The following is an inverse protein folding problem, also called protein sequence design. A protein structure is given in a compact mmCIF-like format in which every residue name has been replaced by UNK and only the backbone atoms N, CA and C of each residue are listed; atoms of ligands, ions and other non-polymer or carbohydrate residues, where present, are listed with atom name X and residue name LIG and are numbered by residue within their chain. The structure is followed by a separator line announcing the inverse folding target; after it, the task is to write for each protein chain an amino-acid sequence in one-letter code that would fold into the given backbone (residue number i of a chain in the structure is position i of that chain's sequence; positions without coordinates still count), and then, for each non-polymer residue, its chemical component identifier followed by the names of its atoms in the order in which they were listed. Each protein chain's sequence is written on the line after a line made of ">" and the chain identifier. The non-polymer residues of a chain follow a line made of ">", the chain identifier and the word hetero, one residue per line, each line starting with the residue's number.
data_IF_286187481209
#
_entry.id   IF_286187481209
#
_cell.length_a   1.000
_cell.length_b   1.000
_cell.length_c   1.000
_cell.angle_alpha   90.00
_cell.angle_beta   90.00
_cell.angle_gamma   90.00
#
_symmetry.space_group_name_H-M   'P 1'
#
loop_
_entity.id
_entity.type
_entity.pdbx_description
1 polymer ?
#
# COMPACT_ATOMS: atom_id res chain seq x y z
N UNK A 1 31.64 10.24 -6.78
CA UNK A 1 32.14 8.53 -8.40
C UNK A 1 30.86 9.24 -9.59
N UNK A 2 31.31 9.18 -10.40
CA UNK A 2 30.27 9.76 -11.93
C UNK A 2 30.20 8.11 -11.99
N UNK A 3 28.77 8.02 -12.36
CA UNK A 3 27.87 7.06 -12.64
C UNK A 3 28.11 6.43 -14.15
N UNK A 4 27.46 5.63 -14.55
CA UNK A 4 27.89 5.28 -16.11
C UNK A 4 26.39 5.38 -16.37
N UNK A 5 26.37 5.29 -17.92
CA UNK A 5 25.05 5.43 -18.32
C UNK A 5 24.19 4.56 -18.64
N UNK A 6 24.59 3.21 -18.33
CA UNK A 6 23.63 2.25 -17.38
C UNK A 6 22.92 2.55 -16.18
N UNK A 7 23.71 2.34 -15.68
CA UNK A 7 23.57 3.05 -13.91
C UNK A 7 22.19 3.99 -14.13
N UNK A 8 22.65 5.10 -15.18
CA UNK A 8 21.34 6.55 -14.78
C UNK A 8 20.09 6.00 -15.67
N UNK A 9 20.33 4.82 -16.60
CA UNK A 9 19.13 4.54 -16.84
C UNK A 9 18.19 3.25 -16.77
N UNK A 10 19.32 2.56 -15.74
CA UNK A 10 18.62 2.04 -14.77
C UNK A 10 17.82 2.67 -13.52
N UNK A 11 18.72 3.80 -13.08
CA UNK A 11 17.90 4.88 -12.05
C UNK A 11 16.67 5.37 -12.58
N UNK A 12 16.80 5.47 -13.73
CA UNK A 12 15.52 6.61 -14.49
C UNK A 12 14.13 5.55 -14.24
N UNK A 13 14.35 4.61 -14.54
CA UNK A 13 13.49 3.48 -14.17
C UNK A 13 12.42 4.12 -12.92
N UNK A 14 13.55 4.37 -11.97
CA UNK A 14 13.20 4.27 -10.44
C UNK A 14 12.20 5.58 -10.53
N UNK A 15 13.10 6.82 -10.56
CA UNK A 15 12.77 8.29 -11.01
C UNK A 15 11.33 7.74 -11.60
N UNK A 16 11.10 7.24 -12.54
CA UNK A 16 9.81 7.70 -13.59
C UNK A 16 8.76 7.03 -12.72
N UNK A 17 8.75 5.85 -12.05
CA UNK A 17 7.90 5.30 -11.29
C UNK A 17 7.60 6.30 -9.75
N UNK A 18 8.65 6.85 -9.22
CA UNK A 18 8.33 7.71 -7.86
C UNK A 18 7.46 8.96 -8.59
N UNK A 19 7.92 9.42 -9.99
CA UNK A 19 7.21 10.71 -10.50
C UNK A 19 5.89 10.70 -10.53
N UNK A 20 5.58 9.32 -11.14
CA UNK A 20 3.92 8.98 -11.59
C UNK A 20 3.53 8.64 -10.38
N UNK A 21 3.88 8.30 -9.49
CA UNK A 21 3.26 8.15 -7.50
C UNK A 21 3.19 9.63 -7.28
N UNK A 22 4.07 10.54 -7.76
CA UNK A 22 4.29 12.14 -6.87
C UNK A 22 2.97 12.90 -7.90
N UNK A 23 2.87 12.66 -8.92
CA UNK A 23 1.88 13.21 -9.72
C UNK A 23 0.25 12.98 -9.99
N UNK A 24 0.20 11.80 -9.34
CA UNK A 24 -1.25 10.84 -8.95
C UNK A 24 -1.86 12.10 -7.59
N UNK A 25 -3.26 12.29 -8.37
CA UNK A 25 -3.67 12.83 -7.36
C UNK A 25 -4.93 11.75 -6.49
N UNK A 26 -4.66 10.76 -6.68
CA UNK A 26 -5.59 9.80 -5.96
C UNK A 26 -4.43 8.17 -5.84
N UNK A 27 -4.34 7.53 -4.78
CA UNK A 27 -3.90 6.12 -5.25
C UNK A 27 -4.72 5.48 -4.67
N UNK A 28 -5.13 4.35 -5.41
CA UNK A 28 -5.50 2.51 -5.49
C UNK A 28 -4.71 1.61 -5.05
N UNK A 29 -4.34 1.17 -4.04
CA UNK A 29 -3.89 -0.34 -4.40
C UNK A 29 -4.74 -1.28 -3.36
N UNK A 30 -4.87 -2.11 -4.44
CA UNK A 30 -5.50 -3.70 -4.62
C UNK A 30 -4.74 -4.95 -4.73
N UNK A 31 -4.57 -5.21 -3.66
CA UNK A 31 -3.17 -6.29 -3.20
C UNK A 31 -4.54 -7.51 -2.34
N UNK A 32 -3.57 -8.64 -2.72
CA UNK A 32 -3.95 -9.96 -2.01
C UNK A 32 -3.29 -9.93 -0.54
N UNK A 33 -3.59 -10.46 0.80
CA UNK A 33 -2.41 -11.14 1.66
C UNK A 33 -1.82 -12.42 1.54
N UNK A 34 -1.16 -12.56 1.32
CA UNK A 34 -0.11 -13.67 1.06
C UNK A 34 1.14 -13.89 2.36
N UNK A 35 0.99 -15.27 2.48
CA UNK A 35 1.85 -15.59 3.84
C UNK A 35 1.66 -14.21 5.23
N UNK A 36 0.47 -13.86 5.82
CA UNK A 36 0.58 -12.87 6.39
C UNK A 36 1.00 -11.37 6.62
N UNK A 37 1.62 -11.16 4.90
CA UNK A 37 2.22 -9.50 4.24
C UNK A 37 1.47 -9.42 3.45
N UNK A 38 2.27 -8.57 2.56
CA UNK A 38 2.33 -8.19 1.17
C UNK A 38 2.65 -9.03 -0.09
N UNK A 39 2.29 -9.32 -1.17
CA UNK A 39 2.85 -10.12 -2.26
C UNK A 39 4.20 -9.23 -2.61
N UNK A 40 5.18 -10.27 -2.75
CA UNK A 40 6.65 -9.22 -2.86
C UNK A 40 6.83 -8.34 -4.29
N UNK A 41 5.92 -8.80 -5.17
CA UNK A 41 5.60 -7.91 -6.21
C UNK A 41 5.69 -6.20 -5.60
N UNK A 42 4.67 -6.33 -4.96
CA UNK A 42 3.90 -4.98 -4.14
C UNK A 42 5.21 -4.42 -3.36
N UNK A 43 5.65 -5.44 -2.73
CA UNK A 43 7.13 -4.78 -1.79
C UNK A 43 7.95 -4.41 -2.77
N UNK A 44 8.65 -5.44 -4.16
CA UNK A 44 9.09 -4.84 -4.77
C UNK A 44 9.76 -3.36 -5.53
N UNK A 45 7.81 -3.31 -5.77
CA UNK A 45 7.64 -1.89 -6.24
C UNK A 45 7.69 -0.82 -5.09
N UNK A 46 7.62 -0.99 -4.07
CA UNK A 46 7.83 -0.05 -2.58
C UNK A 46 8.92 0.30 -2.68
N UNK A 47 10.01 -0.85 -2.67
CA UNK A 47 11.27 -0.53 -2.60
C UNK A 47 11.85 0.02 -3.69
N UNK A 48 11.34 0.49 -4.89
CA UNK A 48 11.88 0.75 -5.90
C UNK A 48 11.49 2.43 -5.89
N UNK A 49 10.65 2.40 -5.76
CA UNK A 49 9.90 4.17 -5.66
C UNK A 49 10.36 4.96 -4.34
N UNK A 50 10.76 4.08 -2.82
CA UNK A 50 11.33 4.58 -1.80
C UNK A 50 12.53 4.41 -1.22
N UNK A 51 13.08 5.83 -1.77
CA UNK A 51 14.25 5.94 -2.33
C UNK A 51 14.77 7.60 -2.13
N UNK A 52 16.17 7.82 -1.15
CA UNK A 52 16.65 9.58 -1.01
C UNK A 52 16.43 10.35 -1.66
N UNK A 53 15.93 11.44 -1.70
CA UNK A 53 15.54 12.33 -2.87
C UNK A 53 14.49 11.84 -3.84
N UNK A 54 13.92 10.81 -3.47
CA UNK A 54 12.61 10.72 -4.56
C UNK A 54 11.51 10.71 -4.30
N UNK A 55 11.36 10.24 -2.57
CA UNK A 55 9.98 10.28 -1.90
C UNK A 55 10.01 10.09 -0.55
N UNK A 56 11.35 10.32 -0.20
CA UNK A 56 12.05 11.17 1.46
C UNK A 56 13.00 11.76 1.34
N UNK A 57 13.58 12.40 2.09
CA UNK A 57 14.92 12.83 2.40
C UNK A 57 14.98 12.67 4.13
N UNK A 58 16.57 12.22 4.49
CA UNK A 58 17.14 12.44 5.62
C UNK A 58 17.63 13.57 5.92
N UNK A 59 17.47 14.47 7.42
CA UNK A 59 17.75 16.03 7.87
C UNK A 59 18.78 15.26 9.27
N UNK A 60 19.82 15.90 9.73
CA UNK A 60 21.02 15.07 10.70
C UNK A 60 19.90 15.71 11.66
N UNK A 61 18.95 16.76 11.81
CA UNK A 61 18.05 17.32 13.06
C UNK A 61 17.04 16.59 13.18
N UNK A 62 16.48 16.64 11.81
CA UNK A 62 15.20 16.14 12.44
C UNK A 62 14.29 14.58 11.91
N UNK A 63 15.85 13.75 11.35
CA UNK A 63 15.48 12.46 10.68
C UNK A 63 14.76 12.36 9.35
N UNK A 64 14.41 11.27 9.43
CA UNK A 64 13.59 11.31 7.90
C UNK A 64 12.53 11.88 7.59
N UNK A 65 12.11 12.69 6.63
CA UNK A 65 10.98 13.93 6.26
C UNK A 65 10.75 13.07 4.93
N UNK A 66 9.14 13.15 4.64
CA UNK A 66 8.38 12.78 3.29
C UNK A 66 8.85 13.75 2.47
N UNK A 67 8.90 13.56 1.33
CA UNK A 67 8.69 14.61 0.16
C UNK A 67 6.97 14.54 -0.72
N UNK A 68 6.81 13.68 -0.57
CA UNK A 68 5.25 12.97 -1.41
C UNK A 68 4.58 13.90 -0.84
N UNK A 69 3.62 15.03 -1.60
CA UNK A 69 2.20 15.53 -0.94
C UNK A 69 0.78 14.71 -0.44
N UNK A 70 0.47 14.87 0.76
CA UNK A 70 -1.09 13.57 1.31
C UNK A 70 -1.97 13.91 0.09
N UNK A 71 -2.26 12.65 0.12
CA UNK A 71 -3.43 12.56 -1.14
C UNK A 71 -4.35 11.56 -1.17
N UNK A 72 -5.61 11.46 -1.46
CA UNK A 72 -6.85 10.44 -1.40
C UNK A 72 -6.26 9.07 -1.61
N UNK A 73 -5.40 7.89 -0.44
CA UNK A 73 -5.72 6.65 -1.04
C UNK A 73 -6.38 5.60 -0.49
N UNK A 74 -6.28 4.57 -1.18
CA UNK A 74 -7.66 3.41 -0.81
C UNK A 74 -6.80 2.34 -0.78
N UNK A 75 -6.61 1.43 0.46
CA UNK A 75 -6.06 0.34 0.32
C UNK A 75 -6.91 -0.93 0.19
N UNK A 76 -7.35 -1.75 -0.53
CA UNK A 76 -8.39 -3.00 -0.99
C UNK A 76 -6.78 -4.09 -0.73
N UNK A 77 -7.25 -4.80 0.62
CA UNK A 77 -6.61 -6.11 1.09
C UNK A 77 -7.81 -7.23 1.01
N UNK A 78 -7.74 -7.99 0.35
CA UNK A 78 -8.20 -9.29 0.40
C UNK A 78 -7.52 -10.33 1.46
N UNK A 79 -8.06 -11.33 2.11
CA UNK A 79 -7.53 -12.66 2.85
C UNK A 79 -8.26 -13.21 2.89
N UNK A 80 -7.50 -14.29 3.31
CA UNK A 80 -8.25 -16.08 3.36
C UNK A 80 -9.20 -15.67 4.56
N UNK A 81 -8.35 -15.63 5.46
CA UNK A 81 -9.13 -15.07 6.91
C UNK A 81 -9.78 -13.94 7.14
N UNK A 82 -10.33 -13.57 8.12
CA UNK A 82 -10.82 -12.29 8.45
C UNK A 82 -9.98 -11.62 9.71
N UNK A 83 -9.17 -10.52 9.58
CA UNK A 83 -8.18 -9.68 10.92
C UNK A 83 -9.28 -8.83 11.19
N UNK A 84 -10.59 -8.77 10.77
CA UNK A 84 -11.25 -7.25 11.19
C UNK A 84 -12.07 -7.98 12.59
N UNK A 85 -13.14 -8.65 12.17
CA UNK A 85 -14.23 -9.71 13.05
C UNK A 85 -13.07 -10.92 14.09
N UNK A 86 -12.02 -11.25 13.82
CA UNK A 86 -11.60 -12.06 14.62
C UNK A 86 -11.05 -13.70 14.04
N UNK A 87 -11.86 -13.69 12.99
CA UNK A 87 -11.54 -14.98 12.48
C UNK A 87 -10.23 -15.17 11.58
N UNK A 88 -9.21 -15.17 12.26
CA UNK A 88 -7.96 -15.23 11.79
C UNK A 88 -7.18 -16.54 11.90
N UNK A 89 -7.86 -17.50 13.00
CA UNK A 89 -7.39 -18.06 13.07
C UNK A 89 -5.92 -18.52 14.51
N UNK A 90 -5.84 -17.06 15.04
CA UNK A 90 -4.77 -16.84 15.83
C UNK A 90 -3.30 -16.43 14.73
N UNK A 91 -3.68 -15.92 13.13
CA UNK A 91 -2.68 -15.59 12.48
C UNK A 91 -2.82 -13.37 12.91
N UNK A 92 -1.27 -13.55 12.56
CA UNK A 92 -1.37 -12.09 12.85
C UNK A 92 -1.63 -11.03 11.41
N UNK A 93 -1.37 -10.18 11.13
CA UNK A 93 -2.12 -8.95 9.81
C UNK A 93 -0.54 -8.42 10.01
N UNK A 94 0.33 -8.63 9.42
CA UNK A 94 1.25 -7.81 9.41
C UNK A 94 1.32 -7.01 8.11
N UNK A 95 0.30 -7.17 7.26
CA UNK A 95 0.55 -6.24 5.45
C UNK A 95 -0.21 -4.89 5.96
N UNK A 96 -1.35 -4.85 7.16
CA UNK A 96 -2.14 -3.53 7.11
C UNK A 96 -1.10 -2.49 7.72
N UNK A 97 -0.59 -2.96 9.18
CA UNK A 97 0.35 -1.94 9.78
C UNK A 97 1.90 -1.87 9.00
N UNK A 98 2.38 -2.54 8.08
CA UNK A 98 3.53 -2.41 6.90
C UNK A 98 3.08 -1.57 5.80
N UNK A 99 1.77 -1.69 5.32
CA UNK A 99 1.58 -0.69 4.17
C UNK A 99 0.97 0.68 4.99
N UNK A 100 0.39 0.76 6.20
CA UNK A 100 0.20 1.93 6.73
C UNK A 100 1.83 2.52 7.25
N UNK A 101 2.71 2.01 7.49
CA UNK A 101 3.86 2.81 7.96
C UNK A 101 4.77 3.38 6.83
N UNK A 102 4.84 2.44 5.77
CA UNK A 102 5.68 2.58 4.70
C UNK A 102 4.66 4.00 3.86
N UNK A 103 3.55 4.29 3.65
CA UNK A 103 3.14 5.24 2.94
C UNK A 103 3.01 6.48 3.81
N UNK A 104 2.58 6.16 5.43
CA UNK A 104 2.84 7.57 6.45
C UNK A 104 4.41 7.86 6.17
N UNK A 105 5.43 7.35 5.84
CA UNK A 105 7.13 7.74 5.63
C UNK A 105 7.08 8.43 4.52
N UNK A 106 6.45 7.72 3.44
CA UNK A 106 6.61 9.04 2.37
C UNK A 106 5.18 10.08 1.38
N UNK A 107 4.65 10.32 2.91
CA UNK A 107 3.79 11.65 3.13
C UNK A 107 2.46 11.22 3.11
N UNK A 108 1.97 10.30 2.68
CA UNK A 108 0.71 9.56 2.03
C UNK A 108 -0.15 9.14 3.71
N UNK A 109 -0.99 10.22 4.07
CA UNK A 109 -1.42 9.74 5.42
C UNK A 109 -3.15 9.80 5.47
N UNK A 110 -3.44 9.69 4.42
CA UNK A 110 -5.07 10.29 4.14
C UNK A 110 -4.98 8.25 3.46
N UNK A 111 -5.11 7.53 4.18
CA UNK A 111 -4.89 5.86 3.85
C UNK A 111 -6.37 5.52 4.28
N UNK A 112 -7.06 5.15 3.55
CA UNK A 112 -8.26 4.56 3.58
C UNK A 112 -8.21 2.65 3.52
N UNK A 113 -8.22 2.01 4.54
CA UNK A 113 -7.77 0.79 4.42
C UNK A 113 -9.17 -0.33 4.15
N UNK A 114 -9.87 -1.04 2.95
CA UNK A 114 -10.66 -1.81 3.13
C UNK A 114 -10.56 -3.12 2.98
N UNK A 115 -10.58 -3.99 4.22
CA UNK A 115 -10.22 -5.47 4.11
C UNK A 115 -11.11 -6.39 3.14
N UNK A 116 -10.84 -7.37 2.57
CA UNK A 116 -11.91 -8.15 1.94
C UNK A 116 -11.50 -9.64 2.70
N UNK A 117 -11.69 -10.15 4.19
CA UNK A 117 -11.85 -11.50 4.49
C UNK A 117 -12.98 -11.73 5.72
N UNK A 118 -13.31 -13.05 5.36
CA UNK A 118 -12.60 -14.23 5.10
C UNK A 118 -12.77 -14.37 3.41
N UNK A 119 -11.77 -14.93 2.46
CA UNK A 119 -12.39 -15.37 1.05
C UNK A 119 -11.60 -16.65 1.25
N UNK A 120 -11.57 -17.57 2.23
CA UNK A 120 -11.30 -18.93 2.42
C UNK A 120 -12.44 -19.34 3.05
N UNK A 121 -12.99 -20.55 3.26
CA UNK A 121 -14.11 -21.35 4.12
C UNK A 121 -15.20 -21.47 3.47
N UNK A 122 -16.41 -21.45 4.60
CA UNK A 122 -17.78 -21.41 4.28
C UNK A 122 -18.14 -20.74 3.47
N UNK A 123 -19.42 -21.05 2.10
CA UNK A 123 -19.33 -20.19 1.58
C UNK A 123 -20.78 -18.68 1.96
N UNK A 124 -21.48 -18.91 3.09
CA UNK A 124 -21.85 -17.58 3.65
C UNK A 124 -21.00 -16.55 4.49
N UNK A 125 -19.86 -16.77 5.23
CA UNK A 125 -18.90 -15.72 5.58
C UNK A 125 -18.07 -15.51 4.22
N UNK A 126 -17.93 -15.97 3.39
CA UNK A 126 -17.46 -15.46 1.90
C UNK A 126 -18.08 -14.41 1.32
N UNK A 127 -19.45 -14.92 0.69
CA UNK A 127 -20.48 -14.32 0.31
C UNK A 127 -20.60 -12.59 1.41
N UNK A 128 -20.86 -12.56 2.35
CA UNK A 128 -21.46 -11.71 3.28
C UNK A 128 -20.00 -10.44 3.57
N UNK A 129 -18.59 -11.25 3.10
CA UNK A 129 -17.60 -10.25 3.54
C UNK A 129 -17.41 -9.46 1.97
N UNK A 130 -17.87 -10.33 0.79
CA UNK A 130 -17.74 -9.62 -0.38
C UNK A 130 -18.51 -8.57 -0.41
N UNK A 131 -20.11 -8.88 -0.10
CA UNK A 131 -21.26 -8.02 0.07
C UNK A 131 -21.04 -6.80 0.74
N UNK A 132 -20.67 -6.86 1.83
CA UNK A 132 -20.19 -5.57 2.96
C UNK A 132 -18.81 -4.72 2.23
N UNK A 133 -17.91 -5.26 1.60
CA UNK A 133 -16.64 -4.70 1.38
C UNK A 133 -17.10 -3.95 0.14
N UNK A 134 -17.87 -4.80 -0.66
CA UNK A 134 -18.65 -4.27 -2.11
C UNK A 134 -19.42 -2.66 -1.56
N UNK A 135 -20.57 -3.11 -0.94
CA UNK A 135 -21.37 -1.73 -0.71
C UNK A 135 -20.53 -0.88 0.10
N UNK A 136 -19.71 -1.00 0.48
CA UNK A 136 -18.51 -0.02 1.19
C UNK A 136 -17.59 1.01 0.51
N UNK A 137 -16.85 0.20 -0.85
CA UNK A 137 -16.61 0.55 -1.45
C UNK A 137 -17.46 1.63 -3.09
N UNK A 138 -18.36 1.29 -2.97
CA UNK A 138 -19.17 2.05 -4.00
C UNK A 138 -19.82 3.28 -3.07
N UNK A 139 -19.82 2.97 -1.69
CA UNK A 139 -20.20 4.93 -0.71
C UNK A 139 -18.61 5.35 -1.12
N UNK A 140 -17.76 4.63 -0.81
CA UNK A 140 -16.21 5.30 -0.51
C UNK A 140 -16.28 5.92 -2.28
N UNK A 141 -16.56 5.21 -3.46
CA UNK A 141 -16.48 5.67 -4.78
C UNK A 141 -17.25 7.11 -4.67
N UNK A 142 -17.93 7.17 -4.41
CA UNK A 142 -18.80 8.60 -4.51
C UNK A 142 -18.37 9.31 -4.36
N UNK A 143 -17.40 9.59 -3.43
CA UNK A 143 -16.74 10.55 -2.67
C UNK A 143 -14.92 10.70 -2.56
N UNK A 144 -14.75 9.21 -3.28
CA UNK A 144 -13.06 9.32 -3.59
C UNK A 144 -12.98 9.74 -4.92
#
# INVERSE_FOLDING_TARGET
>A
KTFTNSQHDAFAVAERLALRLSLADRVLISTPMWNFSIPYKLKQWLDVIIQPGLTFRFDPAQGYLPLLKDRPTVVILASGSDFVTGMNRGRIDMATPYLREVLRFIGINDVRFVPIGPTTGPAEPIRAAREAAHARLVEMAARF
#
